data_IF_809674242744
#
_entry.id   IF_809674242744
#
_cell.length_a   1.000
_cell.length_b   1.000
_cell.length_c   1.000
_cell.angle_alpha   90.00
_cell.angle_beta   90.00
_cell.angle_gamma   90.00
#
_symmetry.space_group_name_H-M   'P 1'
#
loop_
_entity.id
_entity.type
_entity.pdbx_description
1 polymer ?
#
# COMPACT_ATOMS: atom_id res chain seq x y z
N UNK A 1 -22.14 -62.48 -76.93
CA UNK A 1 -20.73 -62.68 -76.39
C UNK A 1 -20.22 -63.55 -76.24
N UNK A 2 -19.58 -63.77 -76.00
CA UNK A 2 -18.14 -65.17 -75.72
C UNK A 2 -18.61 -65.54 -74.79
N UNK A 3 -19.03 -66.51 -74.38
CA UNK A 3 -19.16 -67.47 -73.24
C UNK A 3 -17.93 -67.02 -72.17
N UNK A 4 -16.92 -67.26 -72.53
CA UNK A 4 -15.36 -66.53 -72.21
C UNK A 4 -15.49 -65.25 -71.47
N UNK A 5 -15.79 -64.20 -72.49
CA UNK A 5 -16.20 -62.80 -71.87
C UNK A 5 -17.40 -62.74 -70.77
N UNK A 6 -18.12 -63.74 -70.55
CA UNK A 6 -19.20 -63.75 -69.39
C UNK A 6 -18.80 -64.17 -68.52
N UNK A 7 -17.71 -64.64 -68.48
CA UNK A 7 -16.78 -65.42 -66.80
C UNK A 7 -15.81 -64.81 -66.46
N UNK A 8 -15.09 -64.20 -67.43
CA UNK A 8 -14.24 -62.66 -66.75
C UNK A 8 -15.24 -61.70 -66.70
N UNK A 9 -16.32 -61.63 -66.60
CA UNK A 9 -17.44 -60.44 -66.01
C UNK A 9 -17.79 -60.61 -64.94
N UNK A 10 -18.17 -61.85 -64.69
CA UNK A 10 -18.61 -62.45 -63.67
C UNK A 10 -17.01 -62.62 -62.55
N UNK A 11 -16.36 -62.62 -63.17
CA UNK A 11 -15.07 -62.85 -61.99
C UNK A 11 -14.15 -61.53 -61.51
N UNK A 12 -14.60 -60.39 -62.26
CA UNK A 12 -14.07 -59.31 -62.14
C UNK A 12 -15.35 -58.81 -61.24
N UNK A 13 -16.74 -59.15 -61.37
CA UNK A 13 -17.64 -58.25 -59.98
C UNK A 13 -17.13 -59.26 -59.23
N UNK A 14 -17.34 -60.05 -59.18
CA UNK A 14 -16.62 -60.95 -57.46
C UNK A 14 -15.43 -60.07 -57.16
N UNK A 15 -14.43 -60.16 -57.74
CA UNK A 15 -13.21 -59.24 -57.26
C UNK A 15 -13.68 -58.48 -56.82
N UNK A 16 -13.91 -57.42 -58.10
CA UNK A 16 -14.48 -56.27 -57.26
C UNK A 16 -15.25 -55.91 -55.90
N UNK A 17 -16.34 -56.72 -55.90
CA UNK A 17 -17.02 -56.91 -54.47
C UNK A 17 -16.19 -57.36 -53.38
N UNK A 18 -15.17 -58.37 -53.13
CA UNK A 18 -14.38 -59.02 -52.61
C UNK A 18 -13.15 -57.74 -52.06
N UNK A 19 -12.91 -56.65 -53.16
CA UNK A 19 -11.99 -55.71 -52.93
C UNK A 19 -12.72 -54.80 -52.24
N UNK A 20 -14.33 -54.53 -52.50
CA UNK A 20 -14.55 -54.02 -51.70
C UNK A 20 -15.10 -54.21 -49.93
N UNK A 21 -15.40 -55.20 -49.67
CA UNK A 21 -15.33 -55.22 -48.50
C UNK A 21 -14.18 -55.52 -47.49
N UNK A 22 -13.13 -55.94 -48.75
CA UNK A 22 -11.38 -55.49 -47.74
C UNK A 22 -11.59 -53.88 -47.46
N UNK A 23 -11.61 -53.27 -48.15
CA UNK A 23 -11.56 -52.04 -48.16
C UNK A 23 -12.38 -51.38 -47.13
N UNK A 24 -13.75 -51.30 -46.74
CA UNK A 24 -14.63 -51.54 -46.20
C UNK A 24 -13.79 -51.98 -44.66
N UNK A 25 -13.48 -52.81 -44.62
CA UNK A 25 -12.92 -53.63 -43.07
C UNK A 25 -11.83 -52.77 -42.90
N UNK A 26 -10.82 -52.83 -43.99
CA UNK A 26 -9.60 -51.84 -43.54
C UNK A 26 -9.82 -50.15 -43.10
N UNK A 27 -11.03 -49.52 -43.77
CA UNK A 27 -11.65 -48.26 -43.12
C UNK A 27 -11.63 -48.50 -42.09
N UNK A 28 -12.53 -49.13 -41.46
CA UNK A 28 -13.33 -49.47 -40.21
C UNK A 28 -12.18 -49.70 -39.14
N UNK A 29 -11.09 -50.68 -39.56
CA UNK A 29 -9.90 -50.73 -38.65
C UNK A 29 -9.16 -49.82 -38.00
N UNK A 30 -8.79 -48.94 -39.55
CA UNK A 30 -7.82 -47.69 -39.09
C UNK A 30 -8.59 -46.69 -38.44
N UNK A 31 -9.84 -46.41 -38.54
CA UNK A 31 -10.74 -45.61 -37.72
C UNK A 31 -11.27 -46.01 -36.04
N UNK A 32 -11.40 -46.95 -36.08
CA UNK A 32 -11.07 -47.61 -34.24
C UNK A 32 -9.69 -47.61 -33.85
N UNK A 33 -8.55 -47.92 -34.77
CA UNK A 33 -7.24 -47.85 -33.73
C UNK A 33 -6.87 -46.01 -34.17
N UNK A 34 -7.52 -45.35 -34.92
CA UNK A 34 -7.39 -43.71 -34.80
C UNK A 34 -8.19 -43.08 -33.30
N UNK A 35 -9.37 -43.62 -33.03
CA UNK A 35 -10.25 -43.31 -32.07
C UNK A 35 -9.12 -44.42 -30.49
N UNK A 36 -8.52 -45.37 -31.08
CA UNK A 36 -8.22 -45.65 -29.55
C UNK A 36 -7.01 -44.99 -29.31
N UNK A 37 -6.10 -44.71 -30.00
CA UNK A 37 -5.32 -43.72 -29.86
C UNK A 37 -5.17 -42.16 -29.54
N UNK A 38 -6.34 -41.83 -29.75
CA UNK A 38 -6.94 -40.57 -29.73
C UNK A 38 -7.48 -40.17 -27.98
N UNK A 39 -8.28 -41.48 -27.33
CA UNK A 39 -8.69 -41.91 -26.63
C UNK A 39 -7.31 -41.43 -25.00
N UNK A 40 -6.09 -42.85 -25.83
CA UNK A 40 -5.05 -43.05 -25.19
C UNK A 40 -4.10 -41.29 -24.90
N UNK A 41 -4.09 -40.54 -25.82
CA UNK A 41 -4.10 -39.58 -25.71
C UNK A 41 -4.16 -38.20 -24.87
N UNK A 42 -5.96 -38.48 -25.27
CA UNK A 42 -6.65 -37.75 -24.07
C UNK A 42 -6.23 -38.07 -22.40
N UNK A 43 -6.28 -39.49 -22.23
CA UNK A 43 -5.93 -40.06 -21.12
C UNK A 43 -4.73 -39.10 -20.58
N UNK A 44 -3.34 -39.17 -21.21
CA UNK A 44 -2.28 -38.72 -21.16
C UNK A 44 -2.11 -37.20 -21.29
N UNK A 45 -2.30 -36.34 -22.03
CA UNK A 45 -1.79 -34.97 -22.30
C UNK A 45 -3.42 -33.84 -22.30
N UNK A 46 -4.47 -34.32 -21.61
CA UNK A 46 -5.89 -33.94 -21.02
C UNK A 46 -6.92 -33.84 -22.78
N UNK A 47 -8.02 -32.78 -22.57
CA UNK A 47 -8.47 -32.16 -23.06
C UNK A 47 -7.50 -31.56 -24.16
N UNK A 48 -8.29 -31.31 -25.80
CA UNK A 48 -7.68 -30.64 -26.40
C UNK A 48 -7.49 -29.11 -25.75
N UNK A 49 -6.36 -28.49 -26.20
CA UNK A 49 -6.61 -26.53 -26.02
C UNK A 49 -8.28 -25.83 -26.51
N UNK A 50 -8.11 -26.14 -28.01
CA UNK A 50 -9.37 -25.89 -28.78
C UNK A 50 -9.64 -26.76 -29.36
N UNK A 51 -10.88 -26.37 -30.41
CA UNK A 51 -11.36 -27.19 -31.40
C UNK A 51 -10.16 -27.40 -32.19
N UNK A 52 -9.47 -26.56 -33.06
CA UNK A 52 -8.67 -25.90 -34.15
C UNK A 52 -7.36 -27.03 -33.87
N UNK A 53 -6.86 -27.36 -32.57
CA UNK A 53 -5.94 -28.55 -32.23
C UNK A 53 -6.21 -29.52 -33.14
N UNK A 54 -4.44 -29.92 -33.53
CA UNK A 54 -4.11 -31.19 -34.08
C UNK A 54 -3.42 -32.26 -33.22
N UNK A 55 -4.02 -33.23 -32.65
CA UNK A 55 -3.16 -34.11 -32.40
C UNK A 55 -1.55 -34.42 -32.18
N UNK A 56 -0.60 -34.69 -31.58
CA UNK A 56 1.07 -35.06 -32.22
C UNK A 56 1.11 -35.99 -33.59
N UNK A 57 0.43 -37.30 -33.75
CA UNK A 57 -0.18 -37.46 -34.76
C UNK A 57 -0.88 -36.88 -35.96
N UNK A 58 -0.88 -35.27 -36.20
CA UNK A 58 -1.44 -34.67 -37.13
C UNK A 58 -2.92 -35.28 -37.69
N UNK A 59 -3.48 -35.87 -36.35
CA UNK A 59 -5.17 -36.05 -36.60
C UNK A 59 -6.03 -35.31 -36.18
N UNK A 60 -6.78 -34.33 -37.42
CA UNK A 60 -7.72 -33.76 -37.03
C UNK A 60 -8.70 -34.15 -35.66
N UNK A 61 -8.71 -33.32 -35.00
CA UNK A 61 -9.42 -33.56 -33.78
C UNK A 61 -10.74 -33.02 -33.84
N UNK A 62 -11.17 -32.09 -34.42
CA UNK A 62 -12.57 -32.02 -34.69
C UNK A 62 -13.71 -32.71 -34.94
N UNK A 63 -12.80 -33.69 -35.90
CA UNK A 63 -13.79 -34.94 -36.39
C UNK A 63 -13.89 -36.14 -35.46
N UNK A 64 -12.94 -36.32 -34.32
CA UNK A 64 -13.26 -37.15 -33.51
C UNK A 64 -13.28 -36.88 -32.10
N UNK A 65 -14.10 -34.97 -31.86
CA UNK A 65 -14.93 -34.79 -30.66
C UNK A 65 -16.20 -34.90 -31.50
N UNK A 66 -16.56 -34.79 -32.39
CA UNK A 66 -18.01 -34.90 -32.32
C UNK A 66 -17.94 -36.62 -32.75
N UNK A 67 -17.11 -37.60 -31.94
CA UNK A 67 -17.38 -38.72 -32.15
C UNK A 67 -16.97 -39.16 -30.75
N UNK A 68 -16.78 -38.25 -29.95
CA UNK A 68 -16.81 -38.27 -28.33
C UNK A 68 -17.99 -39.03 -27.99
N UNK A 69 -18.78 -39.95 -28.00
CA UNK A 69 -19.82 -40.26 -27.69
C UNK A 69 -19.81 -39.96 -25.92
N UNK A 70 -21.00 -39.98 -25.70
CA UNK A 70 -21.37 -39.53 -24.20
C UNK A 70 -20.38 -40.40 -23.02
N UNK A 71 -20.76 -41.55 -23.28
CA UNK A 71 -19.78 -42.92 -22.53
C UNK A 71 -18.77 -42.84 -22.70
N UNK A 72 -17.98 -42.73 -23.85
CA UNK A 72 -16.53 -42.02 -23.72
C UNK A 72 -16.25 -41.01 -23.09
N UNK A 73 -16.72 -39.80 -22.55
CA UNK A 73 -16.69 -39.06 -22.25
C UNK A 73 -16.96 -39.73 -20.38
N UNK A 74 -18.13 -40.02 -19.99
CA UNK A 74 -18.45 -40.79 -19.48
C UNK A 74 -17.00 -41.70 -18.51
N UNK A 75 -16.50 -42.40 -19.00
CA UNK A 75 -14.72 -43.46 -18.96
C UNK A 75 -14.13 -42.56 -18.60
N UNK A 76 -13.93 -40.57 -19.30
CA UNK A 76 -12.46 -40.54 -18.97
C UNK A 76 -13.10 -39.62 -17.41
N UNK A 77 -14.29 -39.22 -17.70
CA UNK A 77 -14.49 -38.35 -16.11
C UNK A 77 -15.39 -38.98 -15.06
N UNK A 78 -15.07 -40.44 -15.19
CA UNK A 78 -16.00 -41.42 -14.52
C UNK A 78 -15.70 -41.15 -12.91
N UNK A 79 -14.59 -40.29 -12.45
CA UNK A 79 -13.94 -40.28 -11.29
C UNK A 79 -14.08 -38.76 -10.67
N UNK A 80 -14.32 -37.67 -11.75
CA UNK A 80 -13.75 -36.75 -11.80
C UNK A 80 -15.46 -35.65 -12.03
N UNK A 81 -16.30 -36.17 -11.63
CA UNK A 81 -17.89 -35.92 -11.75
C UNK A 81 -18.37 -36.48 -12.88
N UNK A 82 -17.90 -36.52 -13.82
CA UNK A 82 -18.61 -37.18 -15.22
C UNK A 82 -18.74 -35.88 -16.21
N UNK A 83 -19.08 -36.17 -17.66
CA UNK A 83 -18.99 -35.32 -18.29
C UNK A 83 -20.21 -33.75 -17.96
N UNK A 84 -19.30 -32.83 -18.11
CA UNK A 84 -20.62 -31.60 -17.50
C UNK A 84 -20.23 -30.74 -18.39
N UNK A 85 -21.58 -29.95 -18.43
CA UNK A 85 -22.30 -29.38 -19.94
C UNK A 85 -21.81 -27.22 -19.63
N UNK A 86 -21.24 -26.82 -20.30
CA UNK A 86 -21.36 -25.44 -20.72
C UNK A 86 -22.10 -24.67 -21.84
N UNK A 87 -22.95 -24.40 -21.32
CA UNK A 87 -24.60 -23.63 -22.24
C UNK A 87 -25.00 -24.83 -23.03
N UNK A 88 -25.58 -25.87 -22.44
CA UNK A 88 -26.63 -26.70 -22.79
C UNK A 88 -25.42 -27.64 -24.25
N UNK A 89 -24.17 -27.48 -24.40
CA UNK A 89 -22.95 -28.47 -25.01
C UNK A 89 -22.39 -29.02 -23.70
N UNK A 90 -21.34 -30.35 -24.26
CA UNK A 90 -20.42 -30.98 -23.41
C UNK A 90 -19.33 -29.79 -23.47
N UNK A 91 -18.52 -30.13 -22.40
CA UNK A 91 -17.18 -29.65 -22.10
C UNK A 91 -16.32 -30.40 -22.71
N UNK A 92 -15.64 -30.15 -24.16
CA UNK A 92 -14.75 -31.36 -24.71
C UNK A 92 -13.44 -29.90 -25.03
N UNK A 93 -12.62 -28.89 -24.85
CA UNK A 93 -11.36 -28.51 -24.37
C UNK A 93 -11.28 -28.36 -23.02
N UNK A 94 -9.93 -27.55 -23.38
CA UNK A 94 -9.79 -26.90 -21.79
C UNK A 94 -9.90 -25.30 -21.65
N UNK A 95 -10.23 -24.69 -22.98
CA UNK A 95 -11.01 -23.28 -23.10
C UNK A 95 -12.12 -23.37 -22.50
N UNK A 96 -13.28 -24.54 -22.77
CA UNK A 96 -14.49 -24.63 -22.04
C UNK A 96 -14.42 -25.22 -20.76
N UNK A 97 -13.15 -25.18 -20.40
CA UNK A 97 -13.36 -26.00 -18.87
C UNK A 97 -13.15 -24.44 -18.22
N UNK A 98 -12.04 -23.92 -19.12
CA UNK A 98 -11.65 -22.21 -18.49
C UNK A 98 -13.41 -21.21 -17.99
N UNK A 99 -13.87 -21.78 -19.58
CA UNK A 99 -15.39 -20.29 -19.68
C UNK A 99 -16.33 -21.20 -18.97
N UNK A 100 -16.67 -22.47 -18.71
CA UNK A 100 -17.29 -22.80 -17.67
C UNK A 100 -17.21 -22.72 -16.11
N UNK A 101 -15.77 -22.70 -15.73
CA UNK A 101 -15.18 -22.67 -14.34
C UNK A 101 -15.31 -21.00 -14.37
N UNK A 102 -14.91 -19.85 -14.89
CA UNK A 102 -15.28 -18.78 -14.81
C UNK A 102 -16.96 -18.27 -14.94
N UNK A 103 -17.68 -18.61 -15.56
CA UNK A 103 -18.81 -18.81 -15.34
C UNK A 103 -20.01 -19.11 -14.18
N UNK A 104 -18.95 -20.36 -13.38
CA UNK A 104 -19.23 -21.14 -12.17
C UNK A 104 -19.09 -19.54 -11.39
N UNK A 105 -17.67 -19.49 -11.84
CA UNK A 105 -17.28 -17.99 -10.14
C UNK A 105 -18.17 -17.27 -10.59
N UNK A 106 -18.45 -16.94 -11.51
CA UNK A 106 -19.14 -15.19 -11.71
C UNK A 106 -20.54 -15.36 -10.79
N UNK A 107 -21.35 -16.52 -10.94
CA UNK A 107 -22.18 -16.89 -10.57
C UNK A 107 -22.36 -17.29 -8.64
N UNK A 108 -21.18 -17.33 -8.47
CA UNK A 108 -20.82 -17.93 -6.85
C UNK A 108 -20.73 -16.36 -6.24
N UNK A 109 -20.00 -15.53 -6.74
CA UNK A 109 -19.84 -14.04 -6.40
C UNK A 109 -20.64 -13.27 -6.78
N UNK A 110 -21.94 -13.57 -7.57
CA UNK A 110 -23.22 -13.15 -7.52
C UNK A 110 -23.94 -13.43 -6.25
N UNK A 111 -24.25 -14.78 -5.98
CA UNK A 111 -24.74 -15.26 -4.57
C UNK A 111 -24.33 -14.75 -3.44
N UNK A 112 -22.66 -13.83 -3.57
CA UNK A 112 -22.42 -13.37 -2.24
C UNK A 112 -23.28 -12.03 -2.15
N UNK A 113 -24.02 -11.91 -1.22
CA UNK A 113 -24.11 -10.13 -0.75
C UNK A 113 -23.55 -9.83 0.02
N UNK A 114 -23.22 -8.48 -0.19
CA UNK A 114 -22.03 -7.77 0.39
C UNK A 114 -21.29 -7.42 -0.38
N UNK A 115 -20.70 -5.63 -0.90
CA UNK A 115 -19.44 -5.89 -1.68
C UNK A 115 -18.14 -6.07 -1.13
N UNK A 116 -17.84 -5.88 0.57
CA UNK A 116 -17.08 -6.48 1.18
C UNK A 116 -16.65 -8.14 1.30
N UNK A 117 -18.12 -9.04 1.28
CA UNK A 117 -17.53 -9.87 1.24
C UNK A 117 -17.18 -10.80 -0.13
N UNK A 118 -17.74 -9.75 -1.63
CA UNK A 118 -17.44 -10.00 -2.92
C UNK A 118 -15.74 -9.94 -3.06
N UNK A 119 -15.29 -8.42 -2.34
CA UNK A 119 -14.17 -8.56 -2.16
C UNK A 119 -12.83 -9.49 -2.42
N UNK A 120 -13.20 -10.04 -0.89
CA UNK A 120 -12.99 -11.16 -0.07
C UNK A 120 -12.77 -11.80 -1.17
N UNK A 121 -14.22 -12.55 -1.48
CA UNK A 121 -14.11 -13.65 -2.63
C UNK A 121 -13.12 -13.63 -3.72
N UNK A 122 -12.61 -12.25 -4.50
CA UNK A 122 -11.88 -11.66 -5.72
C UNK A 122 -10.55 -12.00 -5.16
N UNK A 123 -9.91 -11.37 -3.87
CA UNK A 123 -8.97 -11.39 -3.24
C UNK A 123 -8.27 -13.11 -2.55
N UNK A 124 -9.22 -13.87 -2.60
CA UNK A 124 -8.64 -15.42 -2.74
C UNK A 124 -8.00 -16.14 -3.64
N UNK A 125 -8.81 -15.48 -4.95
CA UNK A 125 -7.92 -16.07 -6.25
C UNK A 125 -6.92 -15.29 -6.86
N UNK A 126 -6.77 -13.84 -5.96
CA UNK A 126 -5.94 -13.34 -6.65
C UNK A 126 -4.57 -13.53 -5.62
N UNK A 127 -4.79 -13.95 -4.40
CA UNK A 127 -4.24 -14.56 -3.59
C UNK A 127 -3.63 -15.92 -4.02
N UNK A 128 -3.69 -16.73 -4.63
CA UNK A 128 -3.72 -18.14 -4.91
C UNK A 128 -2.67 -17.44 -6.39
N UNK A 129 -2.61 -17.05 -7.39
CA UNK A 129 -2.43 -16.30 -8.44
C UNK A 129 -0.93 -15.20 -7.56
N UNK A 130 -0.80 -14.88 -6.86
CA UNK A 130 0.29 -14.28 -6.13
C UNK A 130 1.63 -14.77 -6.65
N UNK A 131 2.31 -13.70 -7.41
CA UNK A 131 3.92 -14.06 -7.57
C UNK A 131 5.39 -13.59 -6.56
N UNK A 132 4.47 -12.52 -5.80
CA UNK A 132 5.35 -11.01 -4.89
C UNK A 132 4.65 -11.75 -3.61
N UNK A 133 5.55 -11.02 -2.41
CA UNK A 133 5.33 -11.45 -1.37
C UNK A 133 4.54 -10.43 -0.71
N UNK A 134 4.54 -8.73 -1.46
CA UNK A 134 3.82 -8.21 -1.02
C UNK A 134 2.45 -8.46 -1.66
N UNK A 135 2.36 -8.51 -2.99
CA UNK A 135 0.98 -8.70 -3.45
C UNK A 135 0.12 -10.02 -2.68
N UNK A 136 1.09 -11.06 -1.99
CA UNK A 136 0.31 -12.02 -1.30
C UNK A 136 0.01 -11.91 0.05
N UNK A 137 0.47 -10.83 0.36
CA UNK A 137 0.71 -9.77 1.93
C UNK A 137 -0.69 -9.13 1.65
N UNK A 138 -0.82 -8.38 0.88
CA UNK A 138 -2.24 -7.60 0.32
C UNK A 138 -3.30 -8.16 0.30
N UNK A 139 -3.45 -9.47 -0.50
CA UNK A 139 -4.76 -9.78 -0.75
C UNK A 139 -4.68 -11.13 0.47
N UNK A 140 -3.70 -11.34 1.59
CA UNK A 140 -3.81 -11.49 2.81
C UNK A 140 -4.56 -10.89 3.94
N UNK A 141 -4.27 -9.88 3.62
CA UNK A 141 -4.70 -8.62 4.80
C UNK A 141 -6.21 -8.67 4.25
N UNK A 142 -6.68 -7.88 2.60
CA UNK A 142 -7.90 -8.00 2.38
C UNK A 142 -8.93 -9.67 3.02
N UNK A 143 -8.28 -10.81 2.51
CA UNK A 143 -9.53 -11.68 3.14
C UNK A 143 -9.19 -12.00 4.15
N UNK A 144 -8.33 -11.62 5.41
CA UNK A 144 -8.57 -11.85 7.09
C UNK A 144 -8.32 -10.70 8.00
N UNK A 145 -7.85 -9.68 7.74
CA UNK A 145 -7.62 -8.18 8.02
C UNK A 145 -8.10 -7.04 8.01
N UNK A 146 -8.94 -7.10 6.37
CA UNK A 146 -9.67 -5.37 6.04
C UNK A 146 -10.69 -5.66 6.60
N UNK A 147 -10.91 -3.91 6.90
CA UNK A 147 -12.21 -3.36 7.21
C UNK A 147 -13.30 -3.37 6.56
N UNK A 148 -14.62 -3.72 6.48
CA UNK A 148 -15.62 -3.53 5.55
C UNK A 148 -15.44 -2.73 4.51
N UNK A 149 -15.29 -1.62 4.37
CA UNK A 149 -15.30 -0.29 4.12
C UNK A 149 -14.31 -0.09 2.73
N UNK A 150 -12.56 -0.25 3.56
CA UNK A 150 -11.73 -0.62 2.43
C UNK A 150 -12.03 -1.69 1.48
N UNK A 151 -12.76 -3.18 1.79
CA UNK A 151 -13.03 -3.97 0.91
C UNK A 151 -13.83 -3.14 0.11
N UNK A 152 -15.35 -2.63 0.16
CA UNK A 152 -16.14 -2.08 -0.46
C UNK A 152 -15.87 -1.61 -1.82
N UNK A 153 -14.75 -0.28 -1.05
CA UNK A 153 -14.02 0.43 -1.90
C UNK A 153 -13.12 -0.25 -3.34
N UNK A 154 -12.18 -0.94 -2.80
CA UNK A 154 -11.16 -2.06 -3.55
C UNK A 154 -11.89 -2.72 -4.79
N UNK A 155 -13.52 -3.21 -4.25
CA UNK A 155 -13.51 -4.24 -4.84
C UNK A 155 -13.74 -4.07 -6.65
N UNK A 156 -13.67 -3.00 -7.01
CA UNK A 156 -13.51 -2.52 -8.46
C UNK A 156 -12.67 -2.63 -9.18
N UNK A 157 -11.84 -2.18 -8.38
CA UNK A 157 -10.06 -2.80 -8.96
C UNK A 157 -9.43 -4.63 -8.64
N UNK A 158 -10.14 -4.96 -7.46
CA UNK A 158 -9.87 -6.63 -7.57
C UNK A 158 -10.79 -7.32 -8.49
N UNK A 159 -12.11 -6.85 -9.08
CA UNK A 159 -12.56 -7.10 -10.30
C UNK A 159 -12.09 -7.17 -11.26
N UNK A 160 -11.48 -6.25 -11.67
CA UNK A 160 -10.14 -5.87 -13.22
C UNK A 160 -9.26 -6.96 -13.07
N UNK A 161 -8.48 -6.68 -11.99
CA UNK A 161 -7.42 -7.19 -12.01
C UNK A 161 -7.72 -9.23 -12.37
N UNK A 162 -8.65 -9.49 -11.62
CA UNK A 162 -9.77 -11.38 -12.14
C UNK A 162 -9.66 -11.24 -13.61
N UNK A 163 -10.27 -10.53 -14.22
CA UNK A 163 -10.90 -9.90 -15.38
C UNK A 163 -9.70 -10.23 -16.31
N UNK A 164 -8.48 -9.52 -16.02
CA UNK A 164 -6.98 -9.92 -16.46
C UNK A 164 -6.59 -10.73 -16.30
N UNK A 165 -6.47 -11.30 -15.18
CA UNK A 165 -6.32 -12.62 -15.15
C UNK A 165 -6.85 -13.63 -15.79
N UNK A 166 -8.46 -13.72 -16.18
CA UNK A 166 -8.69 -14.61 -17.13
C UNK A 166 -8.39 -14.14 -18.41
N UNK A 167 -8.20 -13.27 -18.94
CA UNK A 167 -7.56 -12.64 -20.08
C UNK A 167 -6.40 -13.15 -20.63
N UNK A 168 -5.71 -13.35 -19.67
CA UNK A 168 -4.16 -13.26 -19.64
C UNK A 168 -3.95 -15.22 -19.98
N UNK A 169 -4.93 -15.92 -19.65
CA UNK A 169 -5.41 -17.65 -19.58
C UNK A 169 -5.85 -18.08 -20.99
N UNK A 170 -6.45 -17.13 -21.52
CA UNK A 170 -6.83 -17.15 -23.28
C UNK A 170 -5.87 -17.53 -24.36
N UNK A 171 -5.84 -18.60 -24.54
CA UNK A 171 -5.21 -19.03 -26.25
C UNK A 171 -5.48 -17.14 -26.88
N UNK A 172 -4.60 -16.44 -26.94
CA UNK A 172 -4.88 -15.48 -27.72
C UNK A 172 -4.95 -15.71 -29.14
N UNK A 173 -6.19 -14.76 -29.81
CA UNK A 173 -6.35 -15.06 -31.43
C UNK A 173 -5.65 -14.32 -32.16
N UNK A 174 -5.05 -14.68 -33.37
CA UNK A 174 -4.50 -14.11 -34.77
C UNK A 174 -5.06 -12.62 -34.63
N UNK A 175 -5.96 -12.01 -34.40
CA UNK A 175 -6.66 -11.06 -34.83
C UNK A 175 -5.88 -9.63 -33.83
N UNK A 176 -5.49 -9.43 -33.10
CA UNK A 176 -4.96 -8.45 -32.62
C UNK A 176 -3.28 -7.22 -32.78
N UNK A 177 -3.68 -6.43 -33.43
CA UNK A 177 -2.60 -5.29 -33.99
C UNK A 177 -0.82 -6.16 -33.54
N UNK A 178 -0.37 -5.91 -33.91
CA UNK A 178 1.50 -6.62 -34.14
C UNK A 178 2.05 -6.43 -32.91
N UNK A 179 1.24 -5.33 -31.84
CA UNK A 179 2.90 -4.32 -31.45
C UNK A 179 2.76 -5.11 -29.71
N UNK A 180 1.57 -5.70 -29.49
CA UNK A 180 1.56 -7.12 -28.19
C UNK A 180 1.62 -8.10 -28.15
N UNK A 181 1.70 -8.70 -29.37
CA UNK A 181 1.44 -10.06 -29.84
C UNK A 181 2.89 -10.77 -29.00
N UNK A 182 3.17 -10.44 -28.10
CA UNK A 182 3.98 -11.90 -27.36
C UNK A 182 3.22 -13.46 -27.74
N UNK A 183 3.98 -14.36 -28.96
CA UNK A 183 3.03 -15.67 -29.43
C UNK A 183 3.31 -16.42 -28.35
N UNK A 184 2.58 -16.73 -27.69
CA UNK A 184 2.49 -17.99 -26.28
C UNK A 184 2.23 -19.12 -27.18
N UNK A 185 3.45 -19.85 -26.76
CA UNK A 185 3.24 -21.22 -27.34
C UNK A 185 2.17 -21.70 -26.94
N UNK A 186 1.23 -23.28 -27.59
CA UNK A 186 0.89 -24.02 -26.91
C UNK A 186 0.79 -24.13 -25.99
N UNK A 187 2.13 -24.96 -25.58
CA UNK A 187 2.38 -25.13 -24.06
C UNK A 187 2.54 -24.14 -23.11
N UNK A 188 2.84 -22.76 -23.22
CA UNK A 188 2.64 -21.85 -22.17
C UNK A 188 1.28 -21.55 -22.23
N UNK A 189 0.48 -21.73 -22.90
CA UNK A 189 -1.51 -21.67 -22.70
C UNK A 189 -2.22 -22.75 -22.05
N UNK A 190 -1.40 -24.33 -22.31
CA UNK A 190 -1.67 -25.16 -21.74
C UNK A 190 -1.33 -24.96 -20.31
N UNK A 191 -0.08 -24.42 -19.87
CA UNK A 191 0.23 -24.11 -18.75
C UNK A 191 -0.14 -22.98 -18.03
N UNK A 192 -1.07 -22.20 -18.19
CA UNK A 192 -1.46 -21.20 -17.91
C UNK A 192 -2.94 -21.37 -17.51
N UNK A 193 -3.62 -22.18 -18.48
CA UNK A 193 -4.82 -22.98 -18.30
C UNK A 193 -4.55 -23.44 -17.42
N UNK A 194 -3.72 -24.86 -16.94
CA UNK A 194 -3.46 -25.24 -16.02
C UNK A 194 -3.59 -24.61 -14.44
N UNK A 195 -2.78 -23.70 -14.22
CA UNK A 195 -2.58 -22.98 -12.90
C UNK A 195 -3.51 -22.15 -12.69
N UNK A 196 -4.42 -21.75 -13.85
CA UNK A 196 -5.91 -20.99 -13.56
C UNK A 196 -6.29 -21.86 -12.89
N UNK A 197 -6.97 -23.07 -13.53
CA UNK A 197 -7.95 -23.96 -13.51
C UNK A 197 -7.52 -24.44 -11.96
N UNK A 198 -6.41 -24.65 -11.28
CA UNK A 198 -5.85 -25.08 -10.75
C UNK A 198 -6.57 -24.12 -9.26
N UNK A 199 -6.35 -23.35 -9.30
CA UNK A 199 -6.64 -21.84 -8.79
C UNK A 199 -8.00 -21.75 -8.24
N UNK A 200 -8.42 -21.44 -9.73
CA UNK A 200 -10.33 -21.68 -9.61
C UNK A 200 -10.88 -22.54 -8.91
N UNK A 201 -10.19 -24.11 -9.00
CA UNK A 201 -10.69 -25.13 -8.51
C UNK A 201 -10.50 -24.92 -6.51
N UNK A 202 -9.07 -24.28 -6.00
CA UNK A 202 -9.42 -24.07 -4.96
C UNK A 202 -10.25 -23.33 -4.68
N UNK A 203 -10.66 -22.13 -5.01
CA UNK A 203 -11.37 -20.67 -4.50
C UNK A 203 -12.92 -21.22 -4.64
N UNK A 204 -13.59 -22.07 -5.91
CA UNK A 204 -14.96 -22.00 -5.95
C UNK A 204 -15.27 -23.31 -5.76
N UNK A 205 -14.43 -24.63 -5.92
CA UNK A 205 -14.48 -25.69 -5.31
C UNK A 205 -13.96 -26.42 -3.69
N UNK A 206 -13.59 -25.75 -3.31
CA UNK A 206 -12.46 -25.74 -2.29
C UNK A 206 -11.35 -26.95 -2.26
N UNK A 207 -11.16 -27.00 -3.61
CA UNK A 207 -9.64 -28.22 -3.95
C UNK A 207 -10.51 -29.68 -3.37
N UNK A 208 -12.06 -29.92 -4.08
CA UNK A 208 -12.59 -31.19 -3.67
C UNK A 208 -11.49 -32.09 -4.23
N UNK A 209 -11.54 -33.53 -4.01
CA UNK A 209 -11.12 -34.56 -4.67
C UNK A 209 -11.56 -34.80 -6.28
N UNK A 210 -12.82 -34.52 -5.86
CA UNK A 210 -13.23 -34.67 -7.63
C UNK A 210 -12.82 -33.60 -8.25
N UNK A 211 -12.83 -32.31 -8.27
CA UNK A 211 -12.29 -30.83 -8.98
C UNK A 211 -10.59 -31.26 -9.30
N UNK A 212 -9.70 -32.14 -8.38
CA UNK A 212 -8.56 -32.30 -8.32
C UNK A 212 -8.35 -33.66 -9.59
N UNK A 213 -9.01 -34.25 -9.36
CA UNK A 213 -9.27 -35.18 -10.08
C UNK A 213 -9.56 -35.07 -12.04
N UNK A 214 -10.59 -34.14 -12.02
CA UNK A 214 -11.46 -33.09 -13.05
C UNK A 214 -9.70 -32.70 -13.44
N UNK A 215 -9.15 -31.78 -12.74
CA UNK A 215 -8.04 -31.09 -13.29
C UNK A 215 -7.08 -32.17 -14.35
N UNK A 216 -6.90 -33.01 -13.35
CA UNK A 216 -6.05 -34.13 -14.49
C UNK A 216 -6.56 -34.36 -15.47
N UNK A 217 -7.93 -34.75 -15.46
CA UNK A 217 -8.62 -35.07 -16.54
C UNK A 217 -8.79 -34.18 -17.63
N UNK A 218 -8.76 -32.51 -17.73
CA UNK A 218 -8.70 -31.86 -18.51
C UNK A 218 -7.58 -31.54 -19.38
N UNK A 219 -6.69 -31.04 -18.36
CA UNK A 219 -5.02 -30.74 -18.54
C UNK A 219 -4.60 -32.07 -18.53
N UNK A 220 -4.61 -32.62 -18.12
CA UNK A 220 -3.31 -34.43 -18.32
C UNK A 220 -2.62 -34.01 -17.34
N UNK A 221 -1.87 -35.16 -16.48
CA UNK A 221 -1.14 -35.36 -15.44
C UNK A 221 -0.15 -34.40 -15.89
N UNK A 222 0.75 -34.34 -17.11
CA UNK A 222 2.00 -33.26 -17.43
C UNK A 222 1.72 -31.67 -16.47
N UNK A 223 0.74 -31.37 -17.47
CA UNK A 223 0.28 -29.88 -17.21
C UNK A 223 -0.15 -29.51 -15.79
N UNK A 224 -1.25 -30.85 -15.39
CA UNK A 224 -0.95 -30.37 -13.93
C UNK A 224 -0.01 -30.28 -13.07
N UNK A 225 1.05 -31.41 -13.07
CA UNK A 225 2.32 -31.36 -11.80
C UNK A 225 3.01 -29.94 -12.44
N UNK A 226 2.91 -29.85 -13.63
CA UNK A 226 3.71 -28.84 -13.83
C UNK A 226 3.29 -27.17 -13.35
N UNK A 227 1.46 -27.14 -13.44
CA UNK A 227 0.84 -25.98 -12.67
C UNK A 227 1.19 -26.21 -10.80
N UNK A 228 1.30 -27.36 -10.51
CA UNK A 228 1.26 -27.66 -8.83
C UNK A 228 2.86 -27.33 -8.69
N UNK A 229 4.17 -27.67 -9.01
CA UNK A 229 5.26 -27.48 -9.14
C UNK A 229 5.50 -25.69 -9.43
N UNK A 230 4.67 -24.98 -10.41
CA UNK A 230 4.29 -23.73 -10.74
C UNK A 230 4.21 -22.67 -9.00
N UNK A 231 2.65 -23.46 -8.92
CA UNK A 231 2.30 -22.52 -7.50
C UNK A 231 3.10 -22.90 -6.70
N UNK A 232 4.16 -24.25 -5.77
CA UNK A 232 5.36 -24.04 -5.48
C UNK A 232 6.65 -23.30 -5.94
N UNK A 233 6.90 -23.12 -6.69
CA UNK A 233 7.81 -22.35 -7.57
C UNK A 233 7.57 -21.01 -6.67
N UNK A 234 6.40 -20.58 -6.96
CA UNK A 234 5.91 -19.30 -6.67
C UNK A 234 6.06 -18.79 -5.48
N UNK A 235 5.59 -19.86 -4.31
CA UNK A 235 5.32 -20.02 -2.85
C UNK A 235 7.26 -19.38 -2.76
N UNK A 236 7.77 -20.46 -2.95
CA UNK A 236 9.58 -20.34 -2.84
C UNK A 236 9.98 -18.66 -3.48
N UNK A 237 9.75 -18.54 -4.32
CA UNK A 237 9.96 -16.89 -4.91
C UNK A 237 9.14 -16.06 -3.50
N UNK A 238 8.29 -15.72 -3.33
CA UNK A 238 7.58 -15.07 -2.24
C UNK A 238 8.27 -15.39 -0.97
N UNK A 239 8.75 -16.25 -0.59
CA UNK A 239 9.66 -16.66 0.49
C UNK A 239 11.11 -15.88 0.89
N UNK A 240 11.70 -15.99 -1.07
CA UNK A 240 13.18 -15.18 -0.64
C UNK A 240 12.67 -14.05 -1.34
N UNK A 241 11.68 -13.41 -1.79
CA UNK A 241 11.15 -12.09 -1.48
C UNK A 241 11.00 -11.20 0.17
N UNK A 242 10.48 -12.13 0.80
CA UNK A 242 10.43 -11.63 2.19
C UNK A 242 11.61 -11.52 2.38
N UNK A 243 12.43 -12.48 2.58
CA UNK A 243 13.71 -12.64 3.30
C UNK A 243 14.50 -11.23 2.92
N UNK A 244 14.15 -10.52 1.16
CA UNK A 244 14.97 -9.71 0.79
C UNK A 244 14.44 -8.63 1.54
N UNK A 245 13.20 -8.56 1.55
CA UNK A 245 12.77 -7.65 2.22
C UNK A 245 12.56 -7.21 4.36
N UNK A 246 13.15 -8.25 4.69
CA UNK A 246 13.52 -8.13 5.49
C UNK A 246 14.62 -7.56 6.66
N UNK A 247 15.62 -8.04 5.04
CA UNK A 247 16.84 -7.76 5.01
C UNK A 247 17.40 -5.84 4.91
N UNK A 248 16.02 -5.80 4.10
CA UNK A 248 15.67 -4.29 3.68
C UNK A 248 15.57 -3.32 4.89
N UNK A 249 14.34 -4.18 5.76
CA UNK A 249 13.63 -3.50 6.72
C UNK A 249 14.55 -3.12 8.12
N UNK A 250 15.57 -4.39 8.22
CA UNK A 250 16.68 -4.08 8.81
C UNK A 250 17.38 -3.05 9.06
N UNK A 251 17.87 -2.91 7.92
CA UNK A 251 19.11 -1.97 7.63
C UNK A 251 18.15 -0.76 7.75
N UNK A 252 17.25 -0.74 7.36
CA UNK A 252 16.44 1.09 7.24
C UNK A 252 16.29 1.12 8.75
N UNK A 253 15.99 0.16 9.76
CA UNK A 253 15.22 0.24 10.70
C UNK A 253 16.94 0.74 11.88
N UNK A 254 18.03 0.19 11.49
CA UNK A 254 19.55 0.39 12.21
C UNK A 254 19.67 1.55 11.92
N UNK A 255 19.77 1.98 10.53
CA UNK A 255 19.80 3.31 10.20
C UNK A 255 18.99 4.65 10.72
N UNK A 256 17.42 4.38 10.65
CA UNK A 256 16.92 5.33 11.42
C UNK A 256 17.00 5.56 13.04
N UNK A 257 17.17 3.96 13.47
CA UNK A 257 16.97 4.26 14.91
C UNK A 257 18.68 4.71 15.59
N UNK A 258 19.69 4.84 14.90
CA UNK A 258 21.34 5.62 14.40
C UNK A 258 20.78 6.76 14.88
N UNK A 259 20.33 7.40 13.72
CA UNK A 259 20.09 8.59 13.61
C UNK A 259 19.36 9.50 15.00
N UNK A 260 18.13 8.67 14.84
CA UNK A 260 17.57 8.92 15.88
C UNK A 260 18.00 8.96 17.73
N UNK A 261 19.11 8.26 17.90
CA UNK A 261 19.68 8.09 19.19
C UNK A 261 21.02 9.38 18.96
N UNK A 262 21.27 9.82 17.87
CA UNK A 262 22.08 11.02 17.56
C UNK A 262 21.25 11.76 17.60
N UNK A 263 20.05 12.31 17.32
CA UNK A 263 19.25 13.36 17.49
C UNK A 263 19.17 13.63 19.36
N UNK A 264 18.69 12.26 20.13
CA UNK A 264 18.38 12.15 21.02
C UNK A 264 19.84 12.95 22.37
N UNK A 265 20.76 12.58 21.60
CA UNK A 265 22.04 12.61 22.22
C UNK A 265 22.47 14.12 22.03
N UNK A 266 22.40 14.54 20.96
CA UNK A 266 21.79 16.14 20.31
C UNK A 266 20.90 17.43 21.58
N UNK A 267 19.84 16.52 21.44
CA UNK A 267 19.21 17.12 22.35
C UNK A 267 19.22 17.21 24.16
N UNK A 268 19.64 16.23 24.69
CA UNK A 268 20.06 16.33 25.67
C UNK A 268 21.82 16.75 26.05
N UNK A 269 22.40 16.74 25.20
CA UNK A 269 23.64 18.24 25.55
C UNK A 269 22.65 19.20 25.33
N UNK A 270 21.83 19.90 24.48
CA UNK A 270 21.16 21.19 24.22
C UNK A 270 20.71 21.70 25.47
N UNK A 271 19.71 20.68 26.16
CA UNK A 271 18.95 20.46 27.48
C UNK A 271 20.12 20.76 28.37
N UNK A 272 21.53 20.19 29.02
CA UNK A 272 22.16 20.26 29.70
C UNK A 272 22.63 21.87 29.47
N UNK A 273 22.86 22.38 28.19
CA UNK A 273 23.87 23.58 27.92
C UNK A 273 22.22 24.80 28.62
N UNK A 274 21.33 24.60 28.41
CA UNK A 274 19.71 25.61 28.51
C UNK A 274 19.74 25.18 30.18
N UNK A 275 19.86 24.60 31.00
CA UNK A 275 20.14 24.00 32.30
C UNK A 275 21.24 24.80 32.88
N UNK A 276 22.39 24.97 32.65
CA UNK A 276 23.50 25.38 33.02
C UNK A 276 23.16 27.26 32.44
N UNK A 277 22.79 27.64 31.31
CA UNK A 277 22.09 28.77 31.16
C UNK A 277 21.39 29.50 32.43
N UNK A 278 20.09 28.56 32.87
CA UNK A 278 19.51 28.75 33.74
C UNK A 278 20.25 29.21 35.28
N UNK A 279 20.91 27.98 35.42
CA UNK A 279 21.66 28.31 37.11
C UNK A 279 22.11 29.49 36.68
N UNK A 280 22.79 30.08 35.53
CA UNK A 280 23.72 31.67 35.32
C UNK A 280 23.13 32.55 35.70
N UNK A 281 22.16 32.63 34.94
CA UNK A 281 20.73 33.76 35.11
C UNK A 281 19.95 33.85 36.50
N UNK A 282 19.88 32.33 36.91
CA UNK A 282 19.39 32.92 38.25
C UNK A 282 20.53 33.21 39.46
N UNK A 283 21.48 32.61 39.54
CA UNK A 283 22.91 33.84 40.20
C UNK A 283 23.02 35.45 40.04
N UNK A 284 22.65 35.92 38.43
CA UNK A 284 22.69 36.76 38.27
C UNK A 284 21.49 37.54 38.88
N UNK A 285 20.31 37.17 38.61
CA UNK A 285 19.35 37.91 39.31
C UNK A 285 19.46 37.75 41.07
N UNK A 286 20.00 36.48 41.28
CA UNK A 286 20.16 36.76 42.71
C UNK A 286 21.18 38.29 43.06
N UNK A 287 22.33 38.32 42.64
CA UNK A 287 23.30 39.36 42.57
C UNK A 287 22.76 40.70 42.52
N UNK A 288 21.86 41.00 41.15
CA UNK A 288 21.34 42.09 40.98
C UNK A 288 20.07 42.83 41.90
N UNK A 289 19.19 41.56 42.63
CA UNK A 289 18.44 41.51 43.84
C UNK A 289 19.09 42.42 44.88
N UNK A 290 20.49 41.58 45.27
CA UNK A 290 21.23 41.90 46.42
C UNK A 290 21.57 43.54 46.44
N UNK A 291 21.95 43.84 44.69
CA UNK A 291 22.22 45.48 43.91
C UNK A 291 21.62 45.92 44.85
N UNK A 292 20.28 45.99 44.43
CA UNK A 292 19.29 47.27 44.48
C UNK A 292 18.57 46.92 45.61
N UNK A 293 18.61 46.14 46.61
CA UNK A 293 18.88 46.05 48.57
C UNK A 293 19.66 47.20 48.63
N UNK A 294 21.07 47.48 48.56
CA UNK A 294 21.93 48.31 48.37
C UNK A 294 21.41 49.59 48.43
N UNK A 295 21.41 49.73 47.09
CA UNK A 295 20.62 50.63 46.47
C UNK A 295 19.84 51.70 47.46
N UNK A 296 18.54 50.75 47.50
CA UNK A 296 17.82 51.06 48.21
C UNK A 296 18.20 51.65 49.77
N UNK A 297 19.14 50.86 49.97
CA UNK A 297 19.63 51.23 51.87
C UNK A 297 20.02 52.23 51.50
N UNK A 298 21.01 52.55 50.72
CA UNK A 298 22.09 54.38 50.37
C UNK A 298 21.14 54.87 49.96
N UNK A 299 20.02 55.17 49.05
CA UNK A 299 18.67 55.68 48.97
C UNK A 299 18.41 56.68 50.37
N UNK A 300 17.71 55.71 51.18
CA UNK A 300 17.34 55.61 51.98
C UNK A 300 17.74 56.67 53.34
N UNK A 301 19.25 56.26 53.24
CA UNK A 301 19.99 56.92 54.29
C UNK A 301 20.57 58.52 53.19
N UNK A 302 20.65 58.53 52.28
CA UNK A 302 20.61 59.93 51.47
C UNK A 302 19.72 60.79 51.64
N UNK A 303 18.33 60.32 51.67
CA UNK A 303 16.81 61.04 51.86
C UNK A 303 16.71 61.70 53.66
N UNK A 304 17.42 60.63 53.92
CA UNK A 304 17.79 60.64 55.58
C UNK A 304 18.49 61.95 55.95
N UNK A 305 20.17 62.02 55.02
CA UNK A 305 21.08 63.22 55.40
C UNK A 305 20.72 64.27 54.44
N UNK A 306 19.49 64.44 53.33
CA UNK A 306 19.21 65.36 53.03
C UNK A 306 17.63 66.00 54.04
N UNK A 307 17.48 65.40 54.41
CA UNK A 307 16.01 66.38 55.78
C UNK A 307 16.98 66.75 57.05
N UNK A 308 17.93 65.91 57.41
CA UNK A 308 19.24 66.45 58.63
C UNK A 308 19.19 67.84 57.84
N UNK A 309 20.18 67.88 56.79
CA UNK A 309 20.90 69.30 55.52
C UNK A 309 19.34 70.07 55.86
N UNK A 310 18.21 69.77 55.00
CA UNK A 310 16.91 70.91 55.47
C UNK A 310 16.45 71.33 56.51
N UNK A 311 16.86 70.75 57.69
CA UNK A 311 16.62 71.13 58.75
C UNK A 311 17.71 72.03 59.26
N UNK A 312 18.56 71.94 59.28
CA UNK A 312 19.70 72.71 59.55
C UNK A 312 19.55 73.94 58.67
N UNK A 313 19.35 73.59 57.16
CA UNK A 313 19.46 74.84 56.43
C UNK A 313 18.09 75.90 57.10
N UNK A 314 17.10 75.09 57.17
CA UNK A 314 15.66 76.25 57.95
C UNK A 314 16.20 76.69 59.21
N UNK A 315 16.53 76.53 60.02
CA UNK A 315 17.42 76.95 61.35
C UNK A 315 18.05 77.91 60.99
N UNK A 316 19.26 77.75 59.93
CA UNK A 316 20.03 78.63 59.69
C UNK A 316 19.21 80.16 59.02
N UNK A 317 18.48 79.84 58.12
CA UNK A 317 17.89 80.92 57.53
C UNK A 317 16.46 81.91 58.61
N UNK A 318 15.93 80.48 59.45
CA UNK A 318 15.72 81.75 60.88
C UNK A 318 16.42 82.47 61.52
N UNK A 319 17.61 82.04 61.56
CA UNK A 319 18.48 83.03 62.23
C UNK A 319 18.84 84.36 61.53
N UNK A 320 19.27 83.96 60.46
CA UNK A 320 19.43 85.48 59.03
C UNK A 320 18.35 85.80 59.31
N UNK A 321 17.13 85.49 58.92
CA UNK A 321 15.76 86.29 59.30
C UNK A 321 15.42 87.05 60.51
N UNK A 322 16.14 86.39 61.81
CA UNK A 322 16.26 87.22 63.06
C UNK A 322 16.83 88.23 63.39
N UNK A 323 18.51 87.91 62.58
CA UNK A 323 19.50 89.11 62.37
C UNK A 323 19.06 90.14 61.48
N UNK A 324 18.47 89.88 60.20
CA UNK A 324 17.70 90.80 59.50
C UNK A 324 16.79 91.45 60.09
N UNK A 325 15.83 91.00 60.70
CA UNK A 325 14.84 92.25 61.62
C UNK A 325 15.66 92.57 62.66
N UNK A 326 16.50 92.42 63.24
CA UNK A 326 17.14 92.74 64.43
C UNK A 326 18.15 94.28 63.72
N UNK A 327 19.07 93.84 62.41
CA UNK A 327 19.72 95.38 61.76
C UNK A 327 18.43 96.16 61.14
N UNK A 328 17.44 95.44 60.68
CA UNK A 328 16.41 96.58 60.15
C UNK A 328 15.92 97.55 61.44
N UNK A 329 15.89 96.70 62.69
CA UNK A 329 15.19 97.81 64.00
C UNK A 329 16.21 98.46 64.30
N UNK A 330 17.79 97.84 64.27
CA UNK A 330 18.88 99.01 63.96
C UNK A 330 18.59 100.35 63.71
N UNK A 331 18.61 100.23 62.30
CA UNK A 331 18.91 100.98 61.07
C UNK A 331 17.77 102.19 61.17
N UNK A 332 16.60 101.27 61.68
CA UNK A 332 15.56 101.94 61.64
C UNK A 332 15.17 103.22 63.20
N UNK A 333 16.20 102.74 63.84
CA UNK A 333 16.71 103.55 65.28
C UNK A 333 17.65 104.62 64.58
N UNK A 334 19.07 103.94 64.08
CA UNK A 334 19.51 105.13 63.56
C UNK A 334 19.59 106.08 62.53
N UNK A 335 18.42 105.56 61.80
CA UNK A 335 17.62 106.69 60.99
C UNK A 335 16.90 107.50 62.07
N UNK A 336 16.26 107.16 62.70
CA UNK A 336 15.54 108.31 63.99
C UNK A 336 16.58 109.27 64.50
N UNK A 337 17.83 108.63 64.90
CA UNK A 337 18.98 109.21 65.54
C UNK A 337 19.22 110.34 64.17
N UNK A 338 19.53 109.67 63.11
CA UNK A 338 20.34 110.85 62.08
C UNK A 338 19.25 111.92 61.76
N UNK A 339 17.96 111.55 61.86
CA UNK A 339 16.62 112.94 62.11
C UNK A 339 16.58 113.77 63.18
N UNK A 340 17.67 113.26 64.47
CA UNK A 340 17.07 113.76 65.35
C UNK A 340 18.62 114.89 65.64
N UNK A 341 19.65 113.76 64.97
CA UNK A 341 20.69 114.96 64.78
C UNK A 341 20.69 115.97 63.65
N UNK A 342 20.23 116.03 62.24
CA UNK A 342 19.75 116.99 61.65
C UNK A 342 18.98 118.05 62.06
N UNK A 343 18.26 117.12 63.32
CA UNK A 343 17.51 118.65 63.86
C UNK A 343 18.34 119.31 64.78
N UNK A 344 19.08 118.72 65.88
CA UNK A 344 20.33 119.09 66.80
C UNK A 344 20.98 119.95 65.66
N UNK A 345 21.50 119.47 64.68
CA UNK A 345 22.25 120.51 64.05
C UNK A 345 21.74 121.67 63.60
N UNK A 346 20.74 121.66 62.42
CA UNK A 346 19.27 122.76 62.94
C UNK A 346 19.46 123.83 64.10
N UNK A 347 19.76 123.42 65.06
CA UNK A 347 19.54 124.11 66.14
C UNK A 347 20.86 124.45 66.47
N UNK A 348 22.02 123.78 65.99
CA UNK A 348 23.07 124.49 66.86
C UNK A 348 23.36 125.48 65.51
N UNK A 349 22.99 125.10 64.05
CA UNK A 349 23.41 126.19 63.30
C UNK A 349 22.72 127.59 63.61
N UNK A 350 21.31 126.69 64.28
CA UNK A 350 20.60 128.64 64.34
C UNK A 350 21.28 129.17 65.76
N UNK A 351 22.03 128.59 66.24
CA UNK A 351 22.95 129.28 67.78
C UNK A 351 23.77 129.57 67.17
N UNK A 352 24.93 129.03 66.36
CA UNK A 352 26.12 129.89 65.89
C UNK A 352 25.95 130.49 65.17
N UNK A 353 24.83 131.20 63.89
CA UNK A 353 24.32 131.88 63.38
C UNK A 353 23.85 133.49 64.11
N UNK A 354 23.75 132.93 65.38
CA UNK A 354 23.19 134.25 66.76
C UNK A 354 24.30 134.62 67.59
N UNK A 355 25.64 134.18 67.46
CA UNK A 355 26.61 134.68 68.07
C UNK A 355 27.87 135.10 66.67
#
# INVERSE_FOLDING_TARGET
MSLLGKIFALLNTLLAFGLGVILVQDLGVRKNWTYLVFRQDLVLNGLPLDEDETTKTNINIKSNLDGLNEDALKGIFKDAGGPLKLDNRVVLTQVDEVKRMHKKFDDKEKEIEGSDKKAQFLSKLLLENAITYVDRRKYDDLVNKSDPKTLADEYTSLRESVDNLFLSSEPREKNRLPQQAHIISKSESRTAIAALLLSLYQVVDEGSEESMRRLLAVVGPDYASKAFNGHAVVLTRAFDDLEAHLTREEAIFVTEHRELLIEMGRRAKRAKQIEGFKLEYDERIKTQKALLVKEKLLLAKMEKDLEEQRDQTSKIVSNFHLISERLFSVHKKLQGYRVGNEDQEKKLRAVEANH
#
